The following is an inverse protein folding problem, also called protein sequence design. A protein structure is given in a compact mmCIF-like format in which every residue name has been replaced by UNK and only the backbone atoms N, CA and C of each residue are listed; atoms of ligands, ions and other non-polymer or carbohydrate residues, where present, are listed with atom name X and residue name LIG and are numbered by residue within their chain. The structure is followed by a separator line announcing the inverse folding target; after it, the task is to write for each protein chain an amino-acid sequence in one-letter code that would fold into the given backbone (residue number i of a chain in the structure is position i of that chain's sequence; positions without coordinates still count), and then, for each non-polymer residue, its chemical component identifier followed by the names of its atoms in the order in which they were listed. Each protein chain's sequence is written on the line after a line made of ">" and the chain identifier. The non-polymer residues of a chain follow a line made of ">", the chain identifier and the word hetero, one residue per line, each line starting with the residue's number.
data_IF_922572051967
#
_entry.id   IF_922572051967
#
_cell.length_a   1.000
_cell.length_b   1.000
_cell.length_c   1.000
_cell.angle_alpha   90.00
_cell.angle_beta   90.00
_cell.angle_gamma   90.00
#
_symmetry.space_group_name_H-M   'P 1'
#
loop_
_entity.id
_entity.type
_entity.pdbx_description
1 polymer ?
#
# COMPACT_ATOMS: atom_id res chain seq x y z
N UNK A 1 -2.30 6.41 28.40
CA UNK A 1 -0.77 6.95 27.51
C UNK A 1 -0.16 6.08 27.04
N UNK A 2 -0.14 4.68 27.27
CA UNK A 2 1.03 3.64 26.68
C UNK A 2 0.52 3.34 25.27
N UNK A 3 -0.66 2.63 25.09
CA UNK A 3 -2.38 2.13 24.47
C UNK A 3 -1.65 2.82 23.12
N UNK A 4 -1.60 3.99 23.18
CA UNK A 4 -1.24 5.49 22.00
C UNK A 4 -0.29 5.12 21.62
N UNK A 5 0.99 5.40 22.66
CA UNK A 5 2.06 5.64 21.89
C UNK A 5 2.40 4.13 21.15
N UNK A 6 2.08 2.81 22.18
CA UNK A 6 2.44 1.40 20.75
C UNK A 6 2.20 1.49 19.80
N UNK A 7 0.69 2.12 19.25
CA UNK A 7 0.12 2.30 18.28
C UNK A 7 0.85 2.84 17.52
N UNK A 8 0.82 4.13 17.64
CA UNK A 8 1.90 5.34 16.97
C UNK A 8 3.17 4.68 16.55
N UNK A 9 4.15 3.73 17.41
CA UNK A 9 5.30 2.99 17.18
C UNK A 9 4.42 2.37 16.10
N UNK A 10 3.59 1.33 16.00
CA UNK A 10 3.12 0.55 14.78
C UNK A 10 3.23 0.97 13.57
N UNK A 11 2.17 1.99 13.31
CA UNK A 11 2.20 2.94 12.59
C UNK A 11 3.17 3.90 11.66
N UNK A 12 4.42 4.84 12.57
CA UNK A 12 5.50 4.85 11.92
C UNK A 12 6.47 3.52 11.23
N UNK A 13 6.70 2.27 11.46
CA UNK A 13 6.88 1.44 11.45
C UNK A 13 6.93 0.89 9.68
N UNK A 14 5.62 0.90 9.87
CA UNK A 14 4.63 0.53 8.88
C UNK A 14 4.82 1.54 7.70
N UNK A 15 4.36 2.66 8.00
CA UNK A 15 5.22 3.98 6.89
C UNK A 15 6.64 3.83 6.33
N UNK A 16 7.14 3.49 7.32
CA UNK A 16 8.70 3.43 6.94
C UNK A 16 9.15 2.05 5.87
N UNK A 17 8.33 0.99 6.28
CA UNK A 17 8.58 -0.52 5.66
C UNK A 17 7.47 0.00 4.27
N UNK A 18 6.95 0.79 4.19
CA UNK A 18 6.04 0.99 2.98
C UNK A 18 6.03 2.15 1.87
N UNK A 19 7.23 2.50 1.46
CA UNK A 19 7.87 3.15 0.45
C UNK A 19 7.06 3.77 -0.66
N UNK A 20 6.09 2.54 -1.08
CA UNK A 20 5.61 2.74 -2.06
C UNK A 20 3.91 1.87 -1.97
N UNK A 21 3.20 2.44 -2.35
CA UNK A 21 1.43 1.38 -2.61
C UNK A 21 1.80 0.00 -2.33
N UNK A 22 2.37 -0.61 -3.74
CA UNK A 22 3.29 -2.09 -3.44
C UNK A 22 3.40 -2.76 -2.48
N UNK A 23 4.47 -1.93 -1.81
CA UNK A 23 5.06 -2.13 -0.21
C UNK A 23 3.86 -1.78 0.12
N UNK A 24 3.16 -0.84 0.72
CA UNK A 24 2.04 -0.84 1.67
C UNK A 24 1.24 -1.74 1.44
N UNK A 25 0.42 -2.20 0.40
CA UNK A 25 -0.24 -3.37 -0.02
C UNK A 25 0.13 -4.48 0.48
N UNK A 26 1.52 -5.33 0.27
CA UNK A 26 2.40 -6.36 0.47
C UNK A 26 2.69 -6.81 1.93
N UNK A 27 2.71 -5.33 3.03
CA UNK A 27 3.06 -5.31 4.32
C UNK A 27 1.90 -5.90 5.10
N UNK A 28 0.46 -4.59 4.66
CA UNK A 28 -0.67 -4.86 5.11
C UNK A 28 -1.54 -6.53 4.86
N UNK A 29 -1.32 -7.10 3.32
CA UNK A 29 -1.62 -8.63 3.01
C UNK A 29 -0.61 -9.48 4.34
N UNK A 30 1.01 -9.39 4.52
CA UNK A 30 0.98 -9.97 5.95
C UNK A 30 0.72 -10.00 7.17
N UNK A 31 0.25 -8.73 7.41
CA UNK A 31 -0.52 -8.24 9.18
C UNK A 31 -1.83 -8.91 8.98
N UNK A 32 -2.69 -8.97 7.86
CA UNK A 32 -3.62 -9.94 7.59
C UNK A 32 -3.55 -11.36 7.58
N UNK A 33 -2.58 -11.93 6.92
CA UNK A 33 -2.39 -13.17 7.06
C UNK A 33 -1.81 -13.47 8.40
N UNK A 34 -1.03 -12.85 9.26
CA UNK A 34 -0.33 -13.13 10.44
C UNK A 34 -1.81 -12.88 11.51
N UNK A 35 -3.28 -12.45 11.19
CA UNK A 35 -4.33 -12.10 11.82
C UNK A 35 -5.55 -13.47 11.49
N UNK A 36 -4.74 -14.26 10.62
CA UNK A 36 -5.81 -15.27 10.27
C UNK A 36 -6.61 -15.42 8.99
N UNK A 37 -6.11 -14.42 8.61
CA UNK A 37 -6.61 -13.91 6.56
C UNK A 37 -5.63 -14.94 5.69
N UNK A 38 -6.55 -15.71 5.13
CA UNK A 38 -6.21 -16.44 3.62
C UNK A 38 -6.39 -15.96 2.58
N UNK A 39 -6.02 -16.31 1.15
CA UNK A 39 -6.19 -15.28 -0.07
C UNK A 39 -7.47 -16.20 -0.58
N UNK A 40 -8.32 -15.05 -1.16
CA UNK A 40 -9.42 -15.82 -1.33
C UNK A 40 -9.43 -16.24 -2.68
N UNK A 41 -9.89 -17.35 -2.90
CA UNK A 41 -10.53 -18.23 -4.18
C UNK A 41 -11.41 -17.75 -4.66
N UNK A 42 -12.15 -17.40 -5.95
CA UNK A 42 -12.60 -17.17 -6.56
C UNK A 42 -14.21 -18.33 -6.46
N UNK A 43 -13.33 -19.55 -6.82
CA UNK A 43 -14.18 -20.48 -7.01
C UNK A 43 -14.40 -21.46 -5.73
N UNK A 44 -14.38 -20.75 -4.29
CA UNK A 44 -14.20 -21.22 -3.28
C UNK A 44 -15.51 -20.68 -2.42
N UNK A 45 -16.25 -21.80 -1.84
CA UNK A 45 -17.86 -21.31 -0.94
C UNK A 45 -16.86 -20.48 -0.05
N UNK A 46 -18.05 -19.82 0.45
CA UNK A 46 -17.49 -19.08 1.45
C UNK A 46 -18.62 -19.40 2.65
N UNK A 47 -17.92 -19.61 3.95
CA UNK A 47 -18.32 -19.99 5.51
C UNK A 47 -18.40 -18.75 6.09
N UNK A 48 -19.92 -18.36 6.97
CA UNK A 48 -19.41 -17.68 8.03
C UNK A 48 -18.25 -18.26 9.16
N UNK A 49 -17.79 -16.37 9.27
CA UNK A 49 -16.78 -16.43 9.72
C UNK A 49 -15.72 -16.50 8.91
N UNK A 50 -15.27 -16.53 8.12
CA UNK A 50 -14.36 -16.59 6.87
C UNK A 50 -13.48 -15.55 6.97
N UNK A 51 -12.29 -15.50 7.20
CA UNK A 51 -11.38 -14.72 7.20
C UNK A 51 -10.66 -14.64 5.60
N UNK A 52 -10.48 -13.54 4.87
CA UNK A 52 -10.50 -13.17 3.61
C UNK A 52 -9.74 -12.24 2.67
N UNK A 53 -8.39 -12.25 1.77
CA UNK A 53 -8.36 -11.02 1.42
C UNK A 53 -7.72 -11.44 -0.49
N UNK A 54 -7.40 -10.31 -0.87
CA UNK A 54 -7.54 -10.56 -2.24
C UNK A 54 -6.71 -9.30 -2.38
N UNK A 55 -5.69 -9.38 -3.76
CA UNK A 55 -4.80 -7.90 -4.23
C UNK A 55 -5.03 -8.15 -5.46
N UNK A 56 -5.18 -7.01 -6.03
CA UNK A 56 -5.40 -6.34 -7.58
C UNK A 56 -3.99 -5.43 -7.85
N UNK A 57 -3.57 -5.96 -8.89
CA UNK A 57 -2.59 -5.40 -9.41
C UNK A 57 -1.01 -5.03 -8.32
N UNK A 58 -1.06 -5.65 -7.67
CA UNK A 58 -0.05 -6.12 -6.56
C UNK A 58 0.02 -4.41 -5.69
N UNK A 59 -0.86 -3.18 -5.77
CA UNK A 59 -0.85 -2.08 -5.40
C UNK A 59 -2.49 -2.00 -4.26
N UNK A 60 -3.23 -2.74 -4.46
CA UNK A 60 -4.61 -2.76 -4.00
C UNK A 60 -4.46 -3.92 -3.33
N UNK A 61 -5.18 -3.81 -2.03
CA UNK A 61 -5.07 -5.07 -1.21
C UNK A 61 -7.01 -4.99 -0.52
N UNK A 62 -7.47 -5.55 -0.65
CA UNK A 62 -9.04 -5.94 -0.19
C UNK A 62 -9.03 -6.95 0.54
N UNK A 63 -9.58 -6.60 1.80
CA UNK A 63 -9.59 -7.89 3.09
C UNK A 63 -11.02 -7.87 3.61
N UNK A 64 -11.61 -8.97 4.10
CA UNK A 64 -12.98 -9.38 4.58
C UNK A 64 -13.37 -10.49 5.60
N UNK A 65 -14.01 -10.13 5.94
CA UNK A 65 -14.57 -11.06 7.01
C UNK A 65 -15.95 -11.54 6.39
N UNK A 66 -16.50 -13.00 6.63
CA UNK A 66 -18.22 -13.34 6.08
C UNK A 66 -18.53 -13.28 7.52
N UNK A 67 -19.88 -12.70 7.09
CA UNK A 67 -20.57 -12.02 8.52
C UNK A 67 -21.39 -13.60 8.74
N UNK A 68 -22.34 -13.68 9.66
CA UNK A 68 -23.17 -14.50 9.95
C UNK A 68 -24.93 -14.33 10.11
N UNK A 69 -24.76 -12.66 9.80
CA UNK A 69 -26.62 -12.25 9.80
C UNK A 69 -26.95 -12.56 8.19
N UNK A 70 -27.91 -12.37 7.88
CA UNK A 70 -28.64 -12.25 6.50
C UNK A 70 -28.03 -11.16 5.06
N UNK A 71 -27.58 -11.68 4.33
CA UNK A 71 -27.09 -10.47 3.21
C UNK A 71 -27.82 -9.23 3.11
N UNK A 72 -29.21 -9.68 3.75
CA UNK A 72 -30.54 -8.44 3.28
C UNK A 72 -29.78 -7.04 4.60
N UNK A 73 -28.93 -7.52 5.37
CA UNK A 73 -28.23 -6.30 6.67
C UNK A 73 -27.05 -5.62 5.78
N UNK A 74 -26.51 -6.14 4.61
CA UNK A 74 -25.34 -5.33 3.74
C UNK A 74 -24.22 -5.47 4.63
N UNK A 75 -23.02 -5.01 4.30
CA UNK A 75 -21.98 -4.89 4.36
C UNK A 75 -21.73 -3.45 5.18
N UNK A 76 -20.72 -3.33 6.18
CA UNK A 76 -19.50 -3.23 6.76
C UNK A 76 -18.41 -2.76 6.00
N UNK A 77 -18.14 -1.46 4.96
CA UNK A 77 -16.57 -0.89 4.58
C UNK A 77 -16.17 -0.16 4.77
N UNK A 78 -14.68 -0.16 5.25
CA UNK A 78 -13.78 0.97 5.35
C UNK A 78 -12.98 1.27 3.64
N UNK A 79 -13.21 2.38 3.23
CA UNK A 79 -12.17 2.53 2.32
C UNK A 79 -11.64 3.10 2.50
N UNK A 80 -10.02 3.22 1.77
CA UNK A 80 -8.91 4.03 2.34
C UNK A 80 -7.90 3.89 0.74
N UNK A 81 -7.28 4.70 0.91
CA UNK A 81 -5.65 4.62 -0.36
C UNK A 81 -4.68 4.37 0.59
N UNK A 82 -3.32 3.63 -0.43
CA UNK A 82 -2.28 3.43 -0.05
C UNK A 82 -1.02 4.17 -0.75
N UNK A 83 -1.96 4.90 -1.84
CA UNK A 83 -0.97 5.86 -2.39
C UNK A 83 -0.68 7.24 -1.76
N UNK A 84 0.68 7.74 -2.08
CA UNK A 84 0.80 9.47 -2.04
C UNK A 84 1.44 10.01 -3.09
N UNK A 85 1.08 11.54 -2.88
CA UNK A 85 1.91 12.03 -3.74
C UNK A 85 3.45 11.97 -3.66
N UNK A 86 3.86 12.71 -5.54
CA UNK A 86 5.64 11.83 -5.26
C UNK A 86 6.14 12.19 -6.37
N UNK A 87 7.23 11.83 -6.80
CA UNK A 87 8.01 11.71 -7.93
C UNK A 87 7.98 10.10 -8.28
N UNK A 88 8.00 9.67 -9.92
CA UNK A 88 7.78 8.47 -10.01
C UNK A 88 9.05 8.57 -11.31
N UNK A 89 9.89 7.77 -11.59
CA UNK A 89 10.86 7.29 -12.53
C UNK A 89 10.32 7.25 -14.02
N UNK A 90 10.66 7.92 -14.68
CA UNK A 90 10.25 7.47 -16.38
C UNK A 90 10.77 6.66 -16.93
N UNK A 91 9.97 5.63 -17.51
CA UNK A 91 10.34 4.47 -18.84
C UNK A 91 11.65 4.77 -19.39
N UNK A 92 12.19 5.80 -19.80
CA UNK A 92 12.80 6.48 -20.37
C UNK A 92 13.65 7.77 -19.37
N UNK A 93 14.23 7.07 -18.88
CA UNK A 93 14.36 8.09 -17.33
C UNK A 93 15.72 8.63 -17.68
N UNK A 94 16.61 7.82 -17.78
CA UNK A 94 17.97 8.30 -18.10
C UNK A 94 18.69 9.60 -19.17
N UNK A 95 19.08 10.72 -18.34
CA UNK A 95 19.31 12.12 -18.92
C UNK A 95 20.64 12.60 -18.22
N UNK A 96 21.80 12.78 -19.45
CA UNK A 96 22.68 13.82 -18.78
C UNK A 96 22.91 14.64 -18.72
N UNK A 97 23.23 15.71 -17.44
CA UNK A 97 22.82 17.08 -17.72
C UNK A 97 23.71 17.89 -16.81
N UNK A 98 24.65 19.25 -16.97
CA UNK A 98 25.92 19.53 -16.28
C UNK A 98 26.79 18.45 -15.89
N UNK A 99 27.25 17.46 -17.04
CA UNK A 99 27.96 16.38 -16.56
C UNK A 99 27.55 15.27 -15.39
N UNK A 100 26.35 15.50 -14.82
CA UNK A 100 25.73 14.11 -14.33
C UNK A 100 24.96 13.46 -15.25
N UNK A 101 24.92 12.26 -14.78
CA UNK A 101 23.56 10.81 -14.79
C UNK A 101 22.70 11.27 -13.67
N UNK A 102 21.55 11.36 -14.62
CA UNK A 102 20.34 12.01 -13.88
C UNK A 102 19.10 10.94 -14.36
N UNK A 103 18.45 10.78 -12.95
CA UNK A 103 16.83 10.16 -13.57
C UNK A 103 15.79 11.01 -13.94
N UNK A 104 15.43 11.11 -15.10
CA UNK A 104 14.14 11.66 -15.34
C UNK A 104 13.07 11.27 -15.12
N UNK A 105 11.65 12.41 -13.96
CA UNK A 105 11.07 11.71 -13.31
C UNK A 105 9.82 12.53 -13.87
N UNK A 106 8.86 11.59 -13.48
CA UNK A 106 7.02 12.50 -13.77
C UNK A 106 6.54 12.63 -12.37
N UNK A 107 5.74 13.81 -12.19
CA UNK A 107 5.05 14.17 -10.97
C UNK A 107 3.86 13.09 -10.93
N UNK A 108 3.39 12.36 -9.71
CA UNK A 108 2.16 11.74 -9.26
C UNK A 108 1.51 12.22 -8.39
N UNK A 109 0.03 12.71 -8.60
CA UNK A 109 -0.77 13.29 -7.73
C UNK A 109 -0.61 14.95 -7.70
N UNK A 110 -0.56 15.37 -6.91
CA UNK A 110 -0.03 16.63 -6.20
C UNK A 110 0.80 17.29 -5.04
N UNK A 111 1.85 16.75 -5.12
CA UNK A 111 2.97 16.99 -4.26
C UNK A 111 3.21 18.35 -4.02
N UNK A 112 3.38 18.84 -2.98
CA UNK A 112 4.75 19.87 -3.09
C UNK A 112 6.14 20.00 -3.47
N UNK A 113 5.81 20.69 -4.43
CA UNK A 113 7.27 19.87 -5.20
C UNK A 113 8.61 20.71 -4.35
N UNK A 114 8.59 21.63 -4.08
CA UNK A 114 9.70 22.11 -3.41
C UNK A 114 10.02 21.81 -2.14
N UNK A 115 9.23 20.76 -1.36
CA UNK A 115 9.74 20.19 -0.23
C UNK A 115 10.80 18.21 -0.48
N UNK A 116 10.86 18.31 -2.02
CA UNK A 116 11.55 17.28 -2.24
C UNK A 116 12.84 17.63 -2.88
N UNK A 117 13.27 18.78 -2.83
CA UNK A 117 14.58 19.71 -3.14
C UNK A 117 15.38 19.16 -2.12
N UNK A 118 16.88 18.88 -2.04
CA UNK A 118 17.93 19.05 -0.72
C UNK A 118 17.39 17.53 0.15
N UNK A 119 16.60 16.68 -0.16
CA UNK A 119 16.39 15.35 0.71
C UNK A 119 17.62 14.36 -0.01
N UNK A 120 17.64 13.44 0.74
CA UNK A 120 18.47 12.49 0.76
C UNK A 120 17.33 11.15 -0.06
N UNK A 121 16.64 11.66 -1.25
CA UNK A 121 15.85 10.70 -1.72
C UNK A 121 16.95 9.01 -2.05
N UNK A 122 16.12 7.76 -2.15
CA UNK A 122 16.51 6.75 -2.31
C UNK A 122 14.68 6.53 -3.30
N UNK A 123 15.12 5.09 -4.14
CA UNK A 123 13.88 4.22 -4.85
C UNK A 123 13.61 3.26 -4.48
N UNK A 124 11.91 2.76 -4.56
CA UNK A 124 11.75 1.74 -4.32
C UNK A 124 10.01 1.74 -5.71
N UNK A 125 10.15 0.48 -5.40
CA UNK A 125 8.93 0.19 -6.81
C UNK A 125 8.87 -1.20 -6.71
N UNK A 126 8.15 -1.65 -7.66
CA UNK A 126 7.97 -2.81 -8.63
C UNK A 126 8.87 -2.48 -9.61
N UNK A 127 9.67 -4.06 -9.73
CA UNK A 127 10.20 -4.13 -11.18
C UNK A 127 9.32 -5.54 -11.91
N UNK A 128 9.41 -5.58 -13.64
CA UNK A 128 8.61 -6.24 -14.03
C UNK A 128 9.69 -6.92 -15.07
#
# INVERSE_FOLDING_TARGET
>A
MTQNLTAAQRLLALIDQSPTAYHAADNLRREFERSGFSLYDPDSELQAGDRRYFSAGGASLFAFTVGTDALMNGFQLIGTHLDGPGLKIKPNSLVEQAGCLCLNTEVYSGPILHTWFDRPLSIAGQVV
#
